data_IF_748256334823
#
_entry.id   IF_748256334823
#
_cell.length_a   1.000
_cell.length_b   1.000
_cell.length_c   1.000
_cell.angle_alpha   90.00
_cell.angle_beta   90.00
_cell.angle_gamma   90.00
#
_symmetry.space_group_name_H-M   'P 1'
#
loop_
_entity.id
_entity.type
_entity.pdbx_description
1 polymer ?
#
# COMPACT_ATOMS: atom_id res chain seq x y z
N UNK A 1 7.80 9.62 14.06
CA UNK A 1 7.58 9.72 12.74
C UNK A 1 7.40 11.39 12.40
N UNK A 2 8.38 11.91 11.45
CA UNK A 2 8.46 13.43 11.07
C UNK A 2 6.80 13.90 10.35
N UNK A 3 5.68 13.49 11.14
CA UNK A 3 4.29 13.96 10.41
C UNK A 3 3.94 15.18 11.00
N UNK A 4 3.48 16.29 10.07
CA UNK A 4 3.36 17.44 10.45
C UNK A 4 1.93 17.72 10.31
N UNK A 5 0.84 17.19 10.07
CA UNK A 5 -0.65 17.52 9.78
C UNK A 5 -0.91 17.27 11.60
N UNK A 6 -1.40 17.92 11.86
CA UNK A 6 -2.05 18.05 13.42
C UNK A 6 -3.69 18.03 13.84
N UNK A 7 -4.24 17.19 14.75
CA UNK A 7 -5.64 18.16 15.08
C UNK A 7 -5.78 18.27 16.40
N UNK A 8 -6.30 18.91 16.69
CA UNK A 8 -7.19 19.62 17.89
C UNK A 8 -8.66 19.19 18.12
N UNK A 9 -9.09 19.12 19.88
CA UNK A 9 -10.26 18.59 19.81
C UNK A 9 -10.68 20.03 20.12
N UNK A 10 -11.80 20.13 19.33
CA UNK A 10 -12.65 21.73 20.00
C UNK A 10 -14.65 21.22 20.44
N UNK A 11 -14.08 20.83 21.68
CA UNK A 11 -15.82 19.88 21.94
C UNK A 11 -16.03 18.98 21.56
N UNK A 12 -16.97 18.92 20.38
CA UNK A 12 -17.34 17.64 20.11
C UNK A 12 -17.24 17.71 18.49
N UNK A 13 -15.96 18.02 18.48
CA UNK A 13 -15.55 17.64 17.00
C UNK A 13 -13.41 17.99 16.75
N UNK A 14 -13.05 17.89 16.26
CA UNK A 14 -11.74 17.97 15.42
C UNK A 14 -11.47 18.83 14.55
N UNK A 15 -10.38 19.52 14.88
CA UNK A 15 -10.18 20.65 13.48
C UNK A 15 -8.71 20.37 13.21
N UNK A 16 -8.87 19.87 12.31
CA UNK A 16 -7.18 19.69 11.30
C UNK A 16 -6.63 20.66 10.54
N UNK A 17 -5.27 20.51 10.64
CA UNK A 17 -4.46 21.79 9.63
C UNK A 17 -3.51 20.95 9.55
N UNK A 18 -3.14 21.19 8.06
CA UNK A 18 -1.60 20.93 7.05
C UNK A 18 -1.96 19.92 6.26
N UNK A 19 -0.71 19.06 5.49
CA UNK A 19 -1.17 18.56 4.19
C UNK A 19 -0.56 16.92 4.36
N UNK A 20 -1.09 15.87 3.17
CA UNK A 20 -0.88 14.70 3.12
C UNK A 20 -0.59 14.79 1.25
N UNK A 21 0.96 14.28 0.92
CA UNK A 21 1.10 14.46 -0.13
C UNK A 21 1.54 12.97 -0.62
N UNK A 22 1.13 12.89 -1.93
CA UNK A 22 1.33 11.70 -2.43
C UNK A 22 0.07 10.29 -2.13
N UNK A 23 -0.80 11.19 -2.26
CA UNK A 23 -2.01 10.11 -1.81
C UNK A 23 -2.46 9.83 -3.09
N UNK A 24 -2.77 8.09 -3.28
CA UNK A 24 -3.07 7.27 -4.24
C UNK A 24 -4.47 7.62 -3.79
N UNK A 25 -5.31 7.64 -5.61
CA UNK A 25 -6.90 7.75 -5.21
C UNK A 25 -7.30 9.26 -4.98
N UNK A 26 -6.35 9.86 -4.93
CA UNK A 26 -6.93 11.34 -4.55
C UNK A 26 -7.89 11.68 -4.90
N UNK A 27 -8.86 12.61 -5.42
CA UNK A 27 -9.40 12.87 -6.45
C UNK A 27 -10.65 12.34 -6.83
N UNK A 28 -10.83 11.53 -6.44
CA UNK A 28 -11.81 9.97 -6.57
C UNK A 28 -12.39 9.65 -5.75
N UNK A 29 -11.68 9.33 -4.57
CA UNK A 29 -11.87 8.56 -3.17
C UNK A 29 -12.91 9.28 -2.88
N UNK A 30 -13.98 9.02 -2.00
CA UNK A 30 -15.09 10.03 -1.07
C UNK A 30 -14.68 10.02 0.51
N UNK A 31 -14.33 8.93 0.81
CA UNK A 31 -13.70 8.52 2.06
C UNK A 31 -12.16 8.81 2.26
N UNK A 32 -11.59 9.11 3.48
CA UNK A 32 -9.96 9.03 3.73
C UNK A 32 -9.60 8.98 5.16
N UNK A 33 -8.78 7.78 4.87
CA UNK A 33 -8.15 7.52 6.26
C UNK A 33 -7.41 8.64 6.98
N UNK A 34 -6.87 9.79 7.53
CA UNK A 34 -5.81 10.59 8.17
C UNK A 34 -5.50 10.53 9.36
N UNK A 35 -4.10 10.11 9.09
CA UNK A 35 -3.59 9.82 10.39
C UNK A 35 -2.63 11.62 10.09
N UNK A 36 -3.34 12.31 12.02
CA UNK A 36 -3.42 13.62 12.57
C UNK A 36 -2.11 13.20 13.71
N UNK A 37 -0.98 14.14 14.03
CA UNK A 37 -1.07 14.64 15.54
C UNK A 37 -2.26 14.61 16.22
N UNK A 38 -2.19 14.31 17.74
CA UNK A 38 -3.03 14.60 18.35
C UNK A 38 -2.57 15.29 19.29
N UNK A 39 -1.12 15.29 19.97
CA UNK A 39 -0.57 15.11 21.34
C UNK A 39 1.16 14.59 20.95
N UNK A 40 2.03 15.80 20.07
CA UNK A 40 3.22 16.15 20.17
C UNK A 40 4.05 15.37 20.95
N UNK A 41 3.84 15.61 22.33
CA UNK A 41 4.84 15.84 23.60
C UNK A 41 4.52 13.63 23.65
N UNK A 42 3.97 12.81 23.05
CA UNK A 42 3.86 11.29 23.15
C UNK A 42 4.25 11.22 21.59
N UNK A 43 5.40 11.46 21.14
CA UNK A 43 5.86 10.64 20.00
C UNK A 43 4.60 9.86 19.07
N UNK A 44 5.35 8.66 18.82
CA UNK A 44 3.82 7.93 17.67
C UNK A 44 2.80 7.72 18.55
N UNK A 45 2.91 7.68 20.06
CA UNK A 45 1.71 7.47 20.51
C UNK A 45 0.65 8.37 20.97
N UNK A 46 1.25 9.61 20.02
CA UNK A 46 0.64 10.59 20.04
C UNK A 46 -0.51 11.18 18.68
N UNK A 47 -0.12 10.11 18.06
CA UNK A 47 -0.91 9.64 16.53
C UNK A 47 -1.94 9.40 16.44
N UNK A 48 -2.95 10.19 15.78
CA UNK A 48 -4.84 9.66 15.98
C UNK A 48 -4.80 9.26 14.69
N UNK A 49 -5.86 8.64 14.52
CA UNK A 49 -6.44 8.20 12.66
C UNK A 49 -8.05 8.88 12.87
N UNK A 50 -8.37 9.13 11.52
CA UNK A 50 -9.71 9.98 11.53
C UNK A 50 -10.50 9.69 9.96
N UNK A 51 -11.65 9.52 10.09
CA UNK A 51 -12.62 9.12 8.73
C UNK A 51 -12.79 10.68 8.33
N UNK A 52 -12.01 10.93 6.93
CA UNK A 52 -12.69 12.37 6.68
C UNK A 52 -12.96 12.26 4.89
N UNK A 53 -14.31 12.57 5.45
CA UNK A 53 -15.34 12.73 3.91
C UNK A 53 -14.70 13.65 2.78
N UNK A 54 -15.00 13.59 1.44
CA UNK A 54 -14.63 14.95 0.68
C UNK A 54 -14.99 16.01 0.44
N UNK A 55 -16.45 16.39 1.36
CA UNK A 55 -16.87 17.39 1.13
C UNK A 55 -17.07 18.12 3.23
N UNK A 56 -16.11 17.39 3.61
CA UNK A 56 -15.64 17.90 5.03
C UNK A 56 -15.48 19.85 4.56
N UNK A 57 -16.00 20.95 5.77
CA UNK A 57 -15.18 21.80 5.77
C UNK A 57 -13.71 22.26 5.52
N UNK A 58 -13.05 22.84 5.36
CA UNK A 58 -11.64 23.02 5.32
C UNK A 58 -10.81 21.55 4.85
N UNK A 59 -11.57 20.82 3.98
CA UNK A 59 -10.60 19.42 2.98
C UNK A 59 -10.64 20.26 1.56
N UNK A 60 -9.25 20.12 1.09
CA UNK A 60 -9.55 20.34 -0.45
C UNK A 60 -8.25 18.92 -1.16
N UNK A 61 -8.09 18.74 -2.36
CA UNK A 61 -7.66 18.29 -3.28
C UNK A 61 -6.35 19.20 -3.82
N UNK A 62 -5.53 18.81 -3.19
CA UNK A 62 -4.60 20.13 -3.92
C UNK A 62 -3.73 19.57 -5.70
N UNK A 63 -2.62 19.53 -5.96
CA UNK A 63 -2.14 19.29 -6.63
C UNK A 63 -1.86 17.45 -7.24
N UNK A 64 -2.19 17.44 -8.79
CA UNK A 64 -1.89 15.90 -9.29
C UNK A 64 -1.04 16.24 -9.39
N UNK A 65 -0.55 14.92 -9.04
CA UNK A 65 1.24 14.29 -9.57
C UNK A 65 1.79 13.64 -10.80
N UNK A 66 2.40 14.66 -11.57
CA UNK A 66 3.15 13.95 -12.76
C UNK A 66 3.77 12.48 -12.53
N UNK A 67 3.55 11.24 -13.08
CA UNK A 67 4.16 9.88 -12.24
C UNK A 67 4.66 9.63 -13.96
N UNK A 68 5.91 9.21 -13.25
CA UNK A 68 6.84 8.10 -14.23
C UNK A 68 5.97 7.23 -15.06
N UNK A 69 5.20 6.58 -14.32
CA UNK A 69 4.64 5.60 -14.66
C UNK A 69 3.15 5.18 -13.53
N UNK A 70 2.63 3.89 -13.70
CA UNK A 70 0.95 3.80 -13.05
C UNK A 70 0.22 5.23 -13.65
N UNK A 71 0.05 5.39 -14.63
CA UNK A 71 -0.51 7.23 -14.75
C UNK A 71 -1.87 7.00 -14.82
N UNK A 72 -2.75 5.83 -14.60
CA UNK A 72 -4.05 5.01 -14.89
C UNK A 72 -4.31 5.88 -13.10
N UNK A 73 -4.04 5.33 -12.37
CA UNK A 73 -3.94 5.51 -10.86
C UNK A 73 -3.94 7.34 -10.31
N UNK A 74 -4.66 8.06 -10.16
CA UNK A 74 -4.53 9.35 -9.44
C UNK A 74 -3.69 9.70 -8.42
N UNK A 75 -2.41 10.30 -8.14
CA UNK A 75 -1.84 10.84 -6.85
C UNK A 75 -2.03 11.78 -6.58
N UNK A 76 -2.53 12.35 -5.65
CA UNK A 76 -2.74 14.47 -5.42
C UNK A 76 -2.10 14.92 -3.77
N UNK A 77 -2.22 15.32 -3.75
CA UNK A 77 -2.17 15.89 -2.45
C UNK A 77 -3.38 16.40 -1.34
N UNK A 78 -3.40 16.42 -0.55
CA UNK A 78 -4.16 16.45 0.21
C UNK A 78 -4.23 17.49 1.26
N UNK A 79 -5.23 18.78 1.31
CA UNK A 79 -5.01 20.02 2.06
C UNK A 79 -6.27 19.72 3.20
N UNK A 80 -5.83 20.78 4.42
CA UNK A 80 -6.57 20.75 5.52
C UNK A 80 -6.59 22.11 6.11
N UNK A 81 -6.97 22.70 6.01
CA UNK A 81 -7.59 24.19 6.19
C UNK A 81 -8.48 24.37 7.60
N UNK A 82 -8.13 24.36 8.61
CA UNK A 82 -9.80 24.18 9.34
C UNK A 82 -10.31 23.13 9.13
N UNK A 83 -9.94 22.53 8.59
CA UNK A 83 -10.76 21.04 8.21
C UNK A 83 -11.96 20.23 9.86
N UNK A 84 -13.04 20.76 9.90
CA UNK A 84 -13.86 20.23 10.78
C UNK A 84 -13.77 18.62 10.61
N UNK A 85 -13.67 17.66 11.67
CA UNK A 85 -13.61 16.49 11.54
C UNK A 85 -14.55 16.12 13.02
N UNK A 86 -16.14 15.51 12.97
CA UNK A 86 -16.85 15.25 13.79
C UNK A 86 -16.36 14.01 14.79
N UNK A 87 -16.10 14.44 15.96
CA UNK A 87 -15.00 13.11 17.23
C UNK A 87 -15.85 11.73 16.59
N UNK A 88 -16.71 11.31 16.45
CA UNK A 88 -17.25 9.77 15.98
C UNK A 88 -16.59 9.44 14.92
N UNK A 89 -16.17 10.25 13.83
CA UNK A 89 -15.12 10.23 12.83
C UNK A 89 -13.71 9.75 13.26
N UNK A 90 -12.90 9.79 15.02
CA UNK A 90 -12.23 9.35 15.24
C UNK A 90 -12.17 7.76 15.29
N UNK A 91 -11.24 7.57 14.44
CA UNK A 91 -10.52 5.44 13.77
C UNK A 91 -9.51 5.42 15.32
N UNK A 92 -10.79 4.43 15.93
CA UNK A 92 -10.22 3.77 17.45
C UNK A 92 -10.29 5.22 18.03
N UNK A 93 -9.07 5.13 19.04
CA UNK A 93 -8.72 5.83 20.52
C UNK A 93 -7.86 6.89 20.03
N UNK A 94 -8.02 7.88 20.50
CA UNK A 94 -6.76 9.20 21.14
C UNK A 94 -5.75 8.40 21.02
N UNK A 95 -4.52 8.44 19.70
CA UNK A 95 -3.32 7.81 20.10
C UNK A 95 -2.96 6.35 19.32
N UNK A 96 -3.58 5.74 19.17
CA UNK A 96 -3.92 4.86 18.27
C UNK A 96 -3.44 5.16 16.84
N UNK A 97 -3.55 5.79 16.36
CA UNK A 97 -3.58 5.85 14.95
C UNK A 97 -1.83 5.10 14.49
N UNK A 98 -0.81 5.70 14.63
CA UNK A 98 0.52 4.91 14.55
C UNK A 98 -0.27 3.12 14.61
N UNK A 99 -0.21 2.54 15.24
CA UNK A 99 -0.89 1.02 15.53
C UNK A 99 -1.87 1.13 14.26
N UNK A 100 -2.30 1.21 14.37
CA UNK A 100 -3.89 1.57 13.06
C UNK A 100 -3.01 1.07 11.74
N UNK A 101 -1.81 2.62 11.28
CA UNK A 101 -1.33 2.42 10.16
C UNK A 101 0.00 1.44 10.27
N UNK A 102 0.16 0.88 11.44
CA UNK A 102 0.89 -0.54 11.12
C UNK A 102 0.45 -1.54 10.85
N UNK A 103 -0.34 -2.18 11.57
CA UNK A 103 -1.46 -3.25 11.25
C UNK A 103 -2.10 -2.88 9.74
N UNK A 104 -2.32 -2.17 9.20
CA UNK A 104 -2.86 -1.91 7.77
C UNK A 104 -1.67 -1.91 7.08
N UNK A 105 -0.29 -1.63 7.54
CA UNK A 105 0.88 -2.02 6.44
C UNK A 105 1.12 -3.26 6.64
N UNK A 106 0.88 -4.35 7.54
CA UNK A 106 1.48 -5.78 7.28
C UNK A 106 -0.02 -6.37 6.84
N UNK A 107 -0.88 -6.37 6.49
CA UNK A 107 -1.77 -6.17 5.14
C UNK A 107 -2.05 -6.33 3.82
N UNK A 108 -1.10 -4.98 3.70
CA UNK A 108 -0.73 -4.30 2.18
C UNK A 108 0.32 -4.98 1.90
N UNK A 109 1.53 -5.34 2.67
CA UNK A 109 3.02 -5.99 2.50
C UNK A 109 1.85 -7.16 1.80
N UNK A 110 1.55 -7.89 2.23
CA UNK A 110 0.98 -9.60 1.30
C UNK A 110 0.11 -9.11 0.09
N UNK A 111 -0.52 -8.00 0.07
CA UNK A 111 -1.21 -7.46 -1.17
C UNK A 111 -0.17 -7.00 -2.55
N UNK A 112 0.92 -6.56 -1.86
CA UNK A 112 1.57 -5.94 -3.08
C UNK A 112 3.00 -6.96 -3.75
N UNK A 113 3.01 -8.45 -2.71
CA UNK A 113 3.92 -9.29 -3.02
C UNK A 113 3.42 -10.10 -3.67
N UNK A 114 1.85 -10.34 -3.57
CA UNK A 114 0.80 -10.93 -4.36
C UNK A 114 0.60 -10.43 -5.41
N UNK A 115 0.53 -8.93 -5.73
CA UNK A 115 0.88 -8.55 -6.69
C UNK A 115 1.96 -9.01 -7.73
N UNK A 116 3.20 -8.70 -7.27
CA UNK A 116 4.37 -8.76 -7.70
C UNK A 116 4.59 -10.53 -8.50
N UNK A 117 4.29 -11.25 -7.06
CA UNK A 117 3.87 -12.86 -7.86
C UNK A 117 2.98 -12.80 -9.05
N UNK A 118 2.27 -12.31 -9.33
CA UNK A 118 1.38 -12.59 -9.86
C UNK A 118 1.69 -12.23 -11.09
N UNK A 119 2.39 -11.07 -11.60
CA UNK A 119 3.21 -10.64 -12.65
C UNK A 119 3.69 -11.31 -13.05
N UNK A 120 5.24 -11.69 -12.19
CA UNK A 120 6.13 -12.62 -12.53
C UNK A 120 6.22 -14.03 -13.13
N UNK A 121 4.88 -14.39 -12.38
CA UNK A 121 4.10 -15.96 -12.77
C UNK A 121 3.47 -15.40 -14.62
N UNK A 122 2.72 -14.27 -14.54
CA UNK A 122 1.77 -13.77 -15.96
C UNK A 122 2.98 -13.87 -17.29
N UNK A 123 4.70 -13.13 -16.84
CA UNK A 123 5.77 -13.02 -17.48
C UNK A 123 6.16 -14.17 -17.91
N UNK A 124 6.64 -15.09 -16.94
CA UNK A 124 6.86 -16.60 -16.90
C UNK A 124 5.81 -17.56 -17.97
N UNK A 125 4.75 -17.10 -18.15
CA UNK A 125 3.87 -17.99 -18.84
C UNK A 125 4.00 -18.16 -19.91
N UNK A 126 3.96 -16.26 -20.39
CA UNK A 126 3.77 -15.99 -21.90
C UNK A 126 5.58 -15.99 -22.39
N UNK A 127 6.52 -16.05 -21.27
CA UNK A 127 7.89 -16.08 -22.17
C UNK A 127 8.12 -18.03 -22.22
N UNK A 128 7.30 -19.10 -21.67
CA UNK A 128 7.54 -20.32 -21.97
C UNK A 128 6.80 -20.64 -23.36
N UNK A 129 5.76 -19.82 -23.62
CA UNK A 129 5.04 -20.11 -25.06
C UNK A 129 6.36 -19.47 -26.01
N UNK A 130 6.47 -18.22 -25.79
CA UNK A 130 7.71 -17.31 -26.89
C UNK A 130 8.99 -18.29 -27.31
N UNK A 131 9.59 -18.92 -26.12
CA UNK A 131 10.76 -19.62 -26.11
C UNK A 131 10.65 -21.02 -27.10
N UNK A 132 8.89 -21.60 -26.87
CA UNK A 132 8.76 -22.94 -27.83
C UNK A 132 8.53 -22.59 -29.14
N UNK A 133 7.87 -21.32 -29.52
CA UNK A 133 7.88 -20.82 -31.17
C UNK A 133 8.86 -20.50 -32.17
N UNK A 134 9.40 -19.20 -31.02
CA UNK A 134 10.72 -18.49 -31.59
C UNK A 134 12.10 -19.53 -32.22
N UNK A 135 12.09 -19.03 -33.38
CA UNK A 135 13.29 -20.35 -33.96
C UNK A 135 14.71 -19.13 -34.36
N UNK A 136 15.70 -19.68 -33.97
CA UNK A 136 16.89 -19.59 -34.35
C UNK A 136 18.27 -20.23 -34.58
N UNK A 137 18.87 -20.22 -35.25
CA UNK A 137 19.59 -21.43 -35.55
C UNK A 137 19.31 -22.85 -36.09
N UNK A 138 17.94 -22.61 -36.54
CA UNK A 138 17.88 -24.17 -37.04
C UNK A 138 16.50 -24.89 -35.83
N UNK A 139 16.56 -24.26 -34.71
CA UNK A 139 15.88 -24.47 -33.58
C UNK A 139 15.09 -24.03 -32.53
N UNK A 140 14.21 -23.78 -32.10
CA UNK A 140 13.48 -23.70 -30.90
C UNK A 140 14.32 -23.02 -30.06
N UNK A 141 14.27 -21.54 -29.19
CA UNK A 141 15.19 -20.93 -28.61
C UNK A 141 14.90 -21.47 -27.15
N UNK A 142 13.90 -22.49 -26.99
CA UNK A 142 13.96 -23.21 -25.30
C UNK A 142 14.85 -24.38 -25.63
N UNK A 143 14.92 -24.62 -26.72
CA UNK A 143 16.21 -25.93 -27.26
C UNK A 143 17.70 -25.46 -26.60
N UNK A 144 17.39 -23.94 -26.32
CA UNK A 144 19.09 -23.64 -26.17
C UNK A 144 19.40 -23.83 -24.54
N UNK A 145 20.45 -24.31 -23.86
CA UNK A 145 20.79 -24.61 -22.53
C UNK A 145 20.75 -23.50 -21.71
N UNK A 146 21.43 -22.26 -21.67
CA UNK A 146 21.26 -21.60 -21.00
C UNK A 146 19.52 -20.68 -21.18
N UNK A 147 18.83 -20.66 -22.35
CA UNK A 147 17.37 -20.60 -21.69
C UNK A 147 16.44 -21.52 -20.89
N UNK A 148 16.90 -22.85 -21.57
CA UNK A 148 16.42 -23.43 -19.71
C UNK A 148 16.98 -23.47 -18.33
N UNK A 149 18.06 -23.15 -18.51
CA UNK A 149 18.70 -23.14 -17.00
C UNK A 149 18.19 -21.49 -16.38
N UNK A 150 17.43 -20.48 -16.88
CA UNK A 150 17.25 -19.30 -16.63
C UNK A 150 15.75 -19.29 -16.15
N UNK A 151 14.80 -20.33 -17.28
CA UNK A 151 13.63 -20.41 -16.86
C UNK A 151 13.45 -21.63 -15.51
N UNK A 152 14.26 -22.25 -15.30
CA UNK A 152 14.21 -23.46 -14.27
C UNK A 152 15.32 -22.16 -13.24
N UNK A 153 15.51 -21.55 -13.08
CA UNK A 153 15.56 -20.62 -11.75
C UNK A 153 15.09 -19.94 -11.55
N UNK A 154 14.18 -18.53 -12.68
CA UNK A 154 12.80 -18.26 -12.55
C UNK A 154 12.07 -18.99 -11.79
N UNK A 155 11.40 -20.01 -12.15
CA UNK A 155 10.54 -20.84 -11.85
C UNK A 155 10.60 -21.18 -10.28
N UNK A 156 12.19 -21.49 -9.98
CA UNK A 156 12.29 -21.92 -9.02
C UNK A 156 11.86 -20.99 -7.56
N UNK A 157 12.37 -19.32 -8.46
CA UNK A 157 12.35 -18.00 -7.84
C UNK A 157 10.86 -18.19 -6.89
N UNK A 158 10.17 -18.26 -8.15
CA UNK A 158 8.64 -18.09 -8.22
C UNK A 158 7.63 -18.52 -7.55
N UNK A 159 8.25 -20.17 -7.42
CA UNK A 159 7.71 -20.76 -6.41
C UNK A 159 8.13 -20.54 -4.61
N UNK A 160 9.12 -20.08 -4.89
CA UNK A 160 9.51 -19.77 -3.22
C UNK A 160 8.81 -18.47 -2.81
N UNK A 161 8.15 -17.31 -3.95
CA UNK A 161 7.87 -16.62 -3.42
C UNK A 161 6.61 -16.56 -3.00
N UNK A 162 5.81 -17.81 -3.78
CA UNK A 162 4.47 -18.16 -3.71
C UNK A 162 4.30 -18.98 -2.76
N UNK A 163 5.11 -19.46 -1.92
CA UNK A 163 5.15 -20.02 -0.81
C UNK A 163 5.35 -19.14 0.59
N UNK A 164 5.99 -18.43 0.40
CA UNK A 164 6.23 -17.37 1.98
C UNK A 164 4.73 -16.24 1.60
N UNK A 165 4.57 -15.72 0.41
CA UNK A 165 3.33 -15.13 0.33
C UNK A 165 2.07 -15.63 0.97
N UNK A 166 2.10 -17.17 0.41
CA UNK A 166 0.67 -17.96 1.09
C UNK A 166 1.15 -18.76 2.91
N UNK A 167 2.27 -18.38 3.24
CA UNK A 167 2.23 -19.27 4.10
C UNK A 167 2.21 -17.45 5.31
N UNK A 168 2.23 -16.38 4.93
CA UNK A 168 1.96 -15.03 5.47
C UNK A 168 0.12 -15.12 5.98
N UNK A 169 -0.39 -14.89 4.46
CA UNK A 169 -1.96 -15.12 4.44
C UNK A 169 -2.41 -16.31 5.05
N UNK A 170 -2.08 -17.64 4.92
CA UNK A 170 -2.42 -19.02 6.26
C UNK A 170 -1.94 -18.39 7.47
N UNK A 171 -0.79 -17.06 8.06
CA UNK A 171 -1.42 -16.95 9.75
C UNK A 171 -1.86 -16.49 9.58
N UNK A 172 -2.56 -14.97 8.59
CA UNK A 172 -3.09 -14.15 9.02
C UNK A 172 -4.69 -14.59 9.53
N UNK A 173 -4.88 -15.63 8.12
CA UNK A 173 -6.58 -16.44 8.64
C UNK A 173 -6.81 -17.05 9.67
N UNK A 174 -5.63 -17.68 9.91
CA UNK A 174 -5.86 -18.60 11.33
C UNK A 174 -5.57 -17.40 12.75
N UNK A 175 -5.73 -16.26 12.48
CA UNK A 175 -5.02 -15.16 13.79
C UNK A 175 -3.81 -15.54 14.14
N UNK A 176 -2.22 -15.88 13.89
CA UNK A 176 -1.70 -15.93 14.00
C UNK A 176 -0.64 -14.99 14.24
N UNK A 177 0.19 -14.21 14.51
CA UNK A 177 1.57 -13.33 14.28
C UNK A 177 1.97 -13.61 12.97
N UNK A 178 1.60 -12.58 12.27
CA UNK A 178 1.99 -12.79 11.02
C UNK A 178 3.16 -11.30 10.14
N UNK A 179 3.54 -10.78 10.88
CA UNK A 179 4.04 -9.23 10.28
C UNK A 179 5.32 -9.52 9.92
N UNK A 180 5.87 -10.36 10.29
CA UNK A 180 7.30 -11.25 9.95
C UNK A 180 7.59 -11.71 8.72
N UNK A 181 6.07 -12.60 8.26
CA UNK A 181 6.07 -13.28 7.64
C UNK A 181 5.57 -12.79 6.35
N UNK A 182 4.80 -11.39 6.59
CA UNK A 182 4.42 -10.46 5.88
C UNK A 182 5.91 -9.67 5.45
N UNK A 183 6.56 -9.56 6.20
CA UNK A 183 8.03 -8.55 5.59
C UNK A 183 8.59 -9.58 4.98
N UNK A 184 8.21 -10.83 4.93
CA UNK A 184 9.82 -11.80 4.67
C UNK A 184 9.25 -11.86 2.71
N UNK A 185 7.75 -11.87 2.63
CA UNK A 185 7.02 -12.17 1.61
C UNK A 185 7.29 -11.21 0.76
#
# INVERSE_FOLDING_TARGET
SAQQTFAVKEGDHYVLNGSKIFITNAGYAHVYIIMAMTDKSKGTKGISAFIVEKDFPGFSIGKKEKKMGIRGSATCELIFENCIVPKENLLGKVGEGFRIAMKTLDGGRMGIASQALGIAQGAMDETVKYVKERKQFGRSIGQFQNTQFQLADLQTRIQAARLLVRKAAWKKDMKQPYSADSAQA
#
